data_IF_803759734618
#
_entry.id   IF_803759734618
#
_cell.length_a   1.000
_cell.length_b   1.000
_cell.length_c   1.000
_cell.angle_alpha   90.00
_cell.angle_beta   90.00
_cell.angle_gamma   90.00
#
_symmetry.space_group_name_H-M   'P 1'
#
loop_
_entity.id
_entity.type
_entity.pdbx_description
1 polymer ?
#
# COMPACT_ATOMS: atom_id res chain seq x y z
N UNK A 1 1.42 17.20 -14.42
CA UNK A 1 2.03 16.69 -13.68
C UNK A 1 1.49 16.79 -11.83
N UNK A 2 0.69 15.84 -11.91
CA UNK A 2 0.52 16.25 -10.27
C UNK A 2 0.87 15.16 -9.22
N UNK A 3 1.21 15.51 -7.85
CA UNK A 3 0.78 14.49 -6.79
C UNK A 3 -0.28 14.48 -6.16
N UNK A 4 -0.35 13.56 -5.31
CA UNK A 4 -1.52 13.36 -4.49
C UNK A 4 -0.96 13.80 -3.17
N UNK A 5 -2.38 14.79 -2.32
CA UNK A 5 -1.93 15.06 -1.17
C UNK A 5 -1.70 13.88 -0.31
N UNK A 6 -0.65 14.58 0.64
CA UNK A 6 -0.24 13.30 1.39
C UNK A 6 -0.64 12.61 2.28
N UNK A 7 -1.84 13.72 2.87
CA UNK A 7 -3.04 13.37 3.82
C UNK A 7 -3.68 12.44 3.04
N UNK A 8 -4.18 12.52 2.19
CA UNK A 8 -5.09 11.52 1.34
C UNK A 8 -4.29 9.90 1.06
N UNK A 9 -3.30 9.98 0.66
CA UNK A 9 -2.00 9.10 0.30
C UNK A 9 -2.02 8.05 1.63
N UNK A 10 -1.79 9.19 2.63
CA UNK A 10 -1.56 8.38 3.85
C UNK A 10 -2.24 7.19 4.48
N UNK A 11 -3.64 7.38 3.92
CA UNK A 11 -4.67 6.47 4.29
C UNK A 11 -5.02 5.66 3.72
N UNK A 12 -4.55 5.70 2.29
CA UNK A 12 -4.94 4.90 1.09
C UNK A 12 -3.64 3.91 1.27
N UNK A 13 -2.46 4.29 1.70
CA UNK A 13 -1.17 3.68 1.04
C UNK A 13 -1.18 1.99 1.67
N UNK A 14 -1.81 1.77 3.26
CA UNK A 14 -1.65 0.48 3.33
C UNK A 14 -2.69 -0.29 2.58
N UNK A 15 -3.40 0.29 2.30
CA UNK A 15 -4.55 -0.83 1.21
C UNK A 15 -3.89 -1.04 -0.03
N UNK A 16 -2.91 0.01 -0.37
CA UNK A 16 -2.24 -0.38 -1.66
C UNK A 16 -1.23 -1.21 -1.65
N UNK A 17 -0.17 -1.00 -0.20
CA UNK A 17 0.24 -2.43 -0.04
C UNK A 17 0.09 -3.21 0.43
N UNK A 18 -1.14 -3.56 0.86
CA UNK A 18 -1.88 -4.85 0.55
C UNK A 18 -2.11 -5.96 -0.77
N UNK A 19 -2.69 -4.95 -1.25
CA UNK A 19 -2.85 -4.86 -2.83
C UNK A 19 -2.19 -5.23 -3.68
N UNK A 20 -0.34 -5.05 -3.31
CA UNK A 20 0.47 -5.63 -4.16
C UNK A 20 0.90 -6.72 -3.64
N UNK A 21 1.42 -6.97 -1.92
CA UNK A 21 1.20 -8.28 -1.56
C UNK A 21 0.44 -9.15 -1.95
N UNK A 22 -1.04 -8.98 -2.20
CA UNK A 22 -1.81 -9.91 -2.81
C UNK A 22 -1.45 -10.60 -4.12
N UNK A 23 -0.44 -9.81 -4.91
CA UNK A 23 0.15 -10.41 -6.18
C UNK A 23 1.13 -11.70 -5.44
N UNK A 24 1.74 -11.17 -5.12
CA UNK A 24 3.03 -11.78 -4.44
C UNK A 24 4.06 -10.99 -3.82
N UNK A 25 4.76 -12.18 -2.64
CA UNK A 25 5.75 -11.54 -1.85
C UNK A 25 6.40 -10.68 -2.14
N UNK A 26 7.05 -9.51 -1.36
CA UNK A 26 8.12 -8.74 -2.22
C UNK A 26 8.97 -7.84 -1.24
N UNK A 27 9.73 -7.35 -1.35
CA UNK A 27 10.77 -6.31 -0.54
C UNK A 27 10.15 -4.85 -0.22
N UNK A 28 10.77 -4.22 0.51
CA UNK A 28 10.80 -3.16 0.68
C UNK A 28 10.81 -2.02 -0.46
N UNK A 29 12.00 -2.14 -0.74
CA UNK A 29 12.28 -1.13 -2.21
C UNK A 29 11.50 -1.55 -3.54
N UNK A 30 11.05 -2.85 -3.61
CA UNK A 30 10.65 -3.10 -4.57
C UNK A 30 9.04 -2.34 -4.60
N UNK A 31 8.67 -2.46 -3.46
CA UNK A 31 7.30 -2.14 -2.99
C UNK A 31 6.80 -0.84 -3.60
N UNK A 32 8.16 -0.10 -3.28
CA UNK A 32 8.47 1.40 -3.70
C UNK A 32 7.75 1.87 -4.80
N UNK A 33 9.10 0.98 -5.45
CA UNK A 33 9.10 1.01 -7.22
C UNK A 33 7.70 0.78 -8.31
N UNK A 34 6.84 -0.26 -7.55
CA UNK A 34 5.64 -0.72 -7.59
C UNK A 34 4.42 0.19 -7.65
N UNK A 35 4.56 1.24 -6.71
CA UNK A 35 3.83 1.86 -6.25
C UNK A 35 4.14 2.63 -7.03
N UNK A 36 4.84 3.48 -7.45
CA UNK A 36 5.89 4.19 -8.57
C UNK A 36 5.45 4.21 -9.84
N UNK A 37 5.70 3.07 -10.03
CA UNK A 37 5.00 2.61 -11.65
C UNK A 37 3.51 2.52 -11.31
N UNK A 38 2.81 2.21 -10.46
CA UNK A 38 1.06 1.90 -10.71
C UNK A 38 0.76 3.71 -10.80
N UNK A 39 1.69 4.80 -10.26
CA UNK A 39 1.12 6.00 -10.32
C UNK A 39 0.84 6.76 -9.17
N UNK A 40 1.81 6.13 -8.54
CA UNK A 40 2.63 7.04 -7.13
C UNK A 40 4.07 7.54 -7.18
N UNK A 41 4.35 8.47 -8.50
CA UNK A 41 5.71 8.37 -9.07
C UNK A 41 6.19 9.46 -8.05
N UNK A 42 5.78 9.87 -6.83
CA UNK A 42 6.43 10.66 -6.35
C UNK A 42 6.80 10.23 -4.46
N UNK A 43 5.95 9.07 -4.37
CA UNK A 43 6.07 8.13 -3.34
C UNK A 43 7.41 7.75 -2.92
N UNK A 44 7.80 8.21 -1.17
CA UNK A 44 8.96 7.99 -0.86
C UNK A 44 9.03 6.77 0.11
N UNK A 45 10.65 6.36 0.15
CA UNK A 45 10.62 5.25 1.41
C UNK A 45 10.67 5.84 2.41
N UNK A 46 10.17 6.84 2.87
CA UNK A 46 10.26 7.56 4.45
C UNK A 46 9.08 7.30 4.77
N UNK A 47 8.06 7.03 3.82
CA UNK A 47 6.72 7.01 4.11
C UNK A 47 6.32 5.41 3.70
N UNK A 48 6.74 4.81 2.74
CA UNK A 48 6.17 3.23 3.13
C UNK A 48 7.00 2.23 4.02
N UNK A 49 8.37 2.70 4.25
CA UNK A 49 8.81 2.01 5.46
C UNK A 49 7.70 1.70 6.84
N UNK A 50 7.60 2.70 7.35
CA UNK A 50 6.82 3.09 8.54
C UNK A 50 5.18 2.30 8.27
N UNK A 51 4.73 2.23 7.12
CA UNK A 51 3.46 1.30 6.63
C UNK A 51 3.69 0.32 6.51
N UNK A 52 4.54 -0.48 6.24
CA UNK A 52 5.23 -1.55 5.96
C UNK A 52 5.03 -1.98 7.90
N UNK A 53 5.82 -1.36 8.44
CA UNK A 53 6.26 -2.25 9.68
C UNK A 53 4.61 -1.82 10.69
N UNK A 54 4.04 -0.65 10.27
CA UNK A 54 2.32 -0.99 10.66
C UNK A 54 1.83 -2.06 10.60
N UNK A 55 1.77 -2.30 9.36
CA UNK A 55 1.00 -3.73 8.69
C UNK A 55 1.74 -5.10 9.25
N UNK A 56 2.82 -5.35 9.33
CA UNK A 56 3.62 -6.24 10.16
C UNK A 56 3.10 -6.04 11.92
N UNK A 57 3.18 -5.10 12.67
CA UNK A 57 2.82 -5.11 13.99
C UNK A 57 1.32 -5.80 13.85
N UNK A 58 0.62 -5.00 13.13
CA UNK A 58 -1.08 -5.67 13.23
C UNK A 58 -1.32 -6.76 12.54
N UNK A 59 -0.32 -7.42 12.61
CA UNK A 59 -0.68 -9.09 11.56
C UNK A 59 -1.30 -9.20 10.51
N UNK A 60 -1.39 -8.20 9.77
CA UNK A 60 -1.66 -7.87 8.58
C UNK A 60 -0.61 -8.36 7.23
N UNK A 61 0.27 -8.67 7.38
CA UNK A 61 1.44 -9.09 6.71
C UNK A 61 2.90 -9.84 7.57
N UNK A 62 3.27 -11.04 7.51
CA UNK A 62 4.66 -11.42 7.51
C UNK A 62 5.69 -11.07 7.22
N UNK A 63 6.76 -11.53 7.80
CA UNK A 63 8.10 -10.76 7.42
C UNK A 63 8.92 -11.99 7.22
N UNK A 64 9.70 -12.38 6.25
CA UNK A 64 10.97 -12.91 6.23
C UNK A 64 11.96 -12.44 5.42
N UNK A 65 13.12 -13.21 5.95
CA UNK A 65 14.82 -12.82 5.47
C UNK A 65 14.96 -13.98 4.20
N UNK A 66 15.46 -13.47 2.95
CA UNK A 66 15.93 -14.05 1.70
C UNK A 66 17.52 -13.76 1.96
N UNK A 67 18.34 -14.17 1.87
CA UNK A 67 19.52 -14.14 1.65
C UNK A 67 19.93 -13.71 0.53
N UNK A 68 21.12 -12.90 0.38
CA UNK A 68 21.57 -12.20 -1.18
C UNK A 68 22.79 -12.97 -1.19
N UNK A 69 23.43 -13.12 -2.67
CA UNK A 69 24.79 -13.44 -2.70
C UNK A 69 25.65 -12.08 -2.58
N UNK A 70 25.50 -11.15 -2.34
CA UNK A 70 26.05 -9.58 -2.45
C UNK A 70 25.23 -9.01 -1.39
N UNK A 71 25.80 -8.90 -0.02
CA UNK A 71 25.02 -7.77 0.86
C UNK A 71 24.16 -8.38 1.72
N UNK A 72 23.76 -7.37 2.91
CA UNK A 72 22.87 -8.30 3.77
C UNK A 72 21.58 -8.76 2.95
N UNK A 73 20.92 -9.65 3.76
CA UNK A 73 19.61 -10.65 3.27
C UNK A 73 18.61 -9.53 3.22
N UNK A 74 17.48 -9.49 2.38
CA UNK A 74 16.77 -8.99 2.23
C UNK A 74 15.14 -9.41 2.93
N UNK A 75 14.91 -8.57 3.35
CA UNK A 75 13.27 -8.71 4.17
C UNK A 75 12.20 -8.45 3.40
N UNK A 76 11.63 -9.99 2.57
CA UNK A 76 10.29 -9.90 2.74
C UNK A 76 9.04 -9.77 2.76
N UNK A 77 7.96 -9.53 2.62
CA UNK A 77 6.38 -9.07 3.53
C UNK A 77 5.90 -10.32 2.57
N UNK A 78 4.71 -10.99 3.37
CA UNK A 78 4.24 -11.72 2.99
C UNK A 78 2.50 -11.05 3.18
N UNK A 79 1.57 -11.51 2.29
CA UNK A 79 -0.17 -11.30 2.90
C UNK A 79 -0.31 -12.05 3.93
N UNK A 80 -0.84 -12.13 5.15
CA UNK A 80 -1.44 -12.96 5.99
C UNK A 80 -3.03 -13.20 5.34
N UNK A 81 -3.66 -14.38 5.90
CA UNK A 81 -4.88 -14.51 6.02
C UNK A 81 -5.66 -13.52 6.36
N UNK A 82 -5.48 -12.56 7.61
CA UNK A 82 -6.31 -11.70 8.00
C UNK A 82 -5.87 -10.40 7.07
N UNK A 83 -4.49 -10.05 6.33
CA UNK A 83 -4.57 -9.17 5.84
C UNK A 83 -5.33 -9.22 4.46
N UNK A 84 -5.24 -10.77 3.88
CA UNK A 84 -6.40 -10.66 3.03
C UNK A 84 -7.77 -10.03 3.04
N UNK A 85 -8.40 -10.44 4.43
CA UNK A 85 -10.05 -10.05 4.62
C UNK A 85 -9.91 -8.62 4.41
N UNK A 86 -8.63 -8.01 5.36
CA UNK A 86 -8.52 -6.15 5.35
C UNK A 86 -8.73 -5.88 4.07
N UNK A 87 -7.76 -6.73 2.95
CA UNK A 87 -7.64 -5.84 1.83
C UNK A 87 -9.25 -6.03 0.91
N UNK A 88 -9.74 -6.86 0.85
CA UNK A 88 -11.11 -7.58 0.64
C UNK A 88 -12.09 -6.03 1.26
N UNK A 89 -12.31 -6.30 2.25
CA UNK A 89 -13.18 -5.60 3.12
C UNK A 89 -12.70 -3.57 2.60
N UNK A 90 -11.41 -3.39 2.64
CA UNK A 90 -10.86 -1.89 2.54
C UNK A 90 -11.17 -1.66 0.80
N UNK A 91 -11.09 -2.28 0.08
CA UNK A 91 -11.55 -2.12 -1.69
C UNK A 91 -12.91 -1.81 -1.62
N UNK A 92 -14.08 -2.83 -1.04
CA UNK A 92 -15.16 -2.52 -0.63
C UNK A 92 -15.75 -1.33 -0.18
N UNK A 93 -14.83 -0.74 1.10
CA UNK A 93 -15.12 0.14 1.83
C UNK A 93 -14.40 1.46 0.70
N UNK A 94 -13.70 1.56 -0.28
CA UNK A 94 -12.66 2.05 -0.96
C UNK A 94 -14.09 2.58 -1.93
N UNK A 95 -14.55 1.71 -2.73
CA UNK A 95 -15.94 2.02 -3.59
C UNK A 95 -16.99 2.47 -3.00
N UNK A 96 -16.98 2.29 -1.23
CA UNK A 96 -18.38 3.07 -1.37
C UNK A 96 -17.99 4.20 -1.08
N UNK A 97 -16.78 4.93 -0.51
CA UNK A 97 -16.76 6.19 -0.17
C UNK A 97 -16.00 6.89 -1.62
N UNK A 98 -15.86 6.42 -2.71
CA UNK A 98 -15.77 7.09 -3.65
C UNK A 98 -17.16 7.26 -4.44
N UNK A 99 -17.94 6.86 -3.96
CA UNK A 99 -19.24 6.61 -4.67
C UNK A 99 -19.94 8.36 -3.59
N UNK A 100 -19.96 7.81 -2.34
CA UNK A 100 -19.92 9.21 -1.48
C UNK A 100 -19.52 10.69 -1.81
N UNK A 101 -18.44 10.15 -2.05
CA UNK A 101 -17.45 12.22 -2.58
C UNK A 101 -17.78 12.08 -3.77
N UNK A 102 -17.88 11.51 -4.90
CA UNK A 102 -19.01 11.89 -6.09
C UNK A 102 -19.92 12.61 -6.09
N UNK A 103 -20.39 11.66 -4.97
CA UNK A 103 -22.35 12.01 -4.91
C UNK A 103 -22.46 13.22 -4.49
N UNK A 104 -21.65 13.82 -3.35
CA UNK A 104 -21.14 14.99 -2.45
C UNK A 104 -20.77 16.52 -3.21
N UNK A 105 -19.60 15.89 -3.80
CA UNK A 105 -18.88 16.85 -5.16
C UNK A 105 -19.81 17.04 -6.19
N UNK A 106 -20.77 16.47 -6.46
CA UNK A 106 -21.52 16.51 -7.33
C UNK A 106 -22.09 18.15 -7.81
N UNK A 107 -21.69 19.30 -9.07
CA UNK A 107 -21.57 19.94 -9.51
C UNK A 107 -20.73 21.07 -8.88
N UNK A 108 -19.95 20.64 -8.30
CA UNK A 108 -18.85 21.82 -7.69
C UNK A 108 -17.00 21.48 -8.55
N UNK A 109 -17.44 20.91 -9.67
CA UNK A 109 -16.82 20.33 -10.56
C UNK A 109 -16.57 21.29 -11.47
N UNK A 110 -15.86 22.36 -12.38
CA UNK A 110 -15.96 22.95 -13.58
C UNK A 110 -15.30 22.82 -14.80
#
# INVERSE_FOLDING_TARGET
MSSFDPQMLKGLLTLLLLALLAEHDDYGYSLVERLRAGGLGEVAEGTVYPALARLERSGLVGAYLVPSDRGPARKYYRLSDTGRNQLAAGVDAWHQLVGVVDHLTKGTRS
#
